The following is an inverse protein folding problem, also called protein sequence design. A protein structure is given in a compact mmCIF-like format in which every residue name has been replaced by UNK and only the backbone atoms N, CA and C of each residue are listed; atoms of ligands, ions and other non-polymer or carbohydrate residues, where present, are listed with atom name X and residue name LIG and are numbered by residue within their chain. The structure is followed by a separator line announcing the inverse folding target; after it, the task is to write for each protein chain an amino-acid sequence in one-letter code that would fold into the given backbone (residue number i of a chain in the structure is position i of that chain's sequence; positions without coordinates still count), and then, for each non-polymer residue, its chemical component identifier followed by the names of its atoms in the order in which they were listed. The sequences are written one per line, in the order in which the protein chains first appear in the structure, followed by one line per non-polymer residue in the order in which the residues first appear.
data_IF_022673271587
#
_entry.id   IF_022673271587
#
_cell.length_a   1.000
_cell.length_b   1.000
_cell.length_c   1.000
_cell.angle_alpha   90.00
_cell.angle_beta   90.00
_cell.angle_gamma   90.00
#
_symmetry.space_group_name_H-M   'P 1'
#
loop_
_entity.id
_entity.type
_entity.pdbx_description
1 polymer ?
#
# COMPACT_ATOMS: atom_id res chain seq x y z
N UNK A 1 -38.84 -4.45 33.03
CA UNK A 1 -38.67 -4.13 31.51
C UNK A 1 -37.67 -3.49 30.92
N UNK A 2 -37.17 -2.53 31.93
CA UNK A 2 -35.87 -1.44 31.83
C UNK A 2 -34.99 -2.23 31.31
N UNK A 3 -34.29 -2.83 32.03
CA UNK A 3 -33.00 -3.58 31.54
C UNK A 3 -32.91 -4.02 30.38
N UNK A 4 -33.54 -4.90 29.35
CA UNK A 4 -33.48 -5.29 28.58
C UNK A 4 -33.11 -4.30 27.18
N UNK A 5 -33.47 -2.87 27.26
CA UNK A 5 -33.91 -1.89 26.63
C UNK A 5 -31.65 -1.34 26.69
N UNK A 6 -31.48 -1.53 27.85
CA UNK A 6 -29.61 -1.05 27.69
C UNK A 6 -28.96 -1.98 27.43
N UNK A 7 -29.34 -3.32 27.83
CA UNK A 7 -28.12 -4.15 26.89
C UNK A 7 -28.25 -4.64 25.41
N UNK A 8 -29.39 -4.07 25.07
CA UNK A 8 -29.77 -4.01 23.46
C UNK A 8 -29.04 -2.78 23.12
N UNK A 9 -28.89 -1.60 23.51
CA UNK A 9 -28.00 -0.50 23.60
C UNK A 9 -26.66 -0.86 23.24
N UNK A 10 -25.98 -1.52 23.97
CA UNK A 10 -24.71 -1.76 24.35
C UNK A 10 -24.22 -2.77 23.47
N UNK A 11 -25.14 -3.72 22.84
CA UNK A 11 -24.75 -5.23 21.91
C UNK A 11 -24.55 -4.27 20.77
N UNK A 12 -25.67 -3.00 20.57
CA UNK A 12 -25.77 -2.82 18.95
C UNK A 12 -25.01 -1.51 19.22
N UNK A 13 -24.09 -0.72 19.98
CA UNK A 13 -22.70 -0.06 19.80
C UNK A 13 -21.57 -0.91 19.51
N UNK A 14 -21.44 -2.20 20.30
CA UNK A 14 -20.43 -3.14 20.20
C UNK A 14 -20.07 -3.97 18.85
N UNK A 15 -21.40 -4.27 18.41
CA UNK A 15 -21.72 -4.36 16.81
C UNK A 15 -21.32 -3.28 15.90
N UNK A 16 -21.46 -1.73 16.00
CA UNK A 16 -21.37 -1.14 15.31
C UNK A 16 -19.77 -0.78 14.95
N UNK A 17 -19.04 -0.87 16.53
CA UNK A 17 -17.45 -0.34 16.68
C UNK A 17 -17.11 -1.69 15.63
N UNK A 18 -17.23 -3.02 16.08
CA UNK A 18 -16.50 -4.20 15.18
C UNK A 18 -16.82 -4.07 14.00
N UNK A 19 -18.06 -3.84 13.00
CA UNK A 19 -18.20 -3.38 12.14
C UNK A 19 -17.44 -2.01 11.58
N UNK A 20 -17.39 -0.97 12.04
CA UNK A 20 -16.32 0.26 11.86
C UNK A 20 -15.19 -0.39 11.85
N UNK A 21 -14.46 -1.34 12.60
CA UNK A 21 -13.09 -1.33 12.76
C UNK A 21 -12.98 -2.52 11.62
N UNK A 22 -13.45 -3.29 11.13
CA UNK A 22 -13.18 -4.18 10.32
C UNK A 22 -13.61 -3.56 8.96
N UNK A 23 -14.00 -2.46 8.67
CA UNK A 23 -14.64 -1.67 7.56
C UNK A 23 -13.36 -0.83 7.28
N UNK A 24 -12.45 -0.23 8.43
CA UNK A 24 -11.10 1.03 8.62
C UNK A 24 -10.01 0.06 8.08
N UNK A 25 -9.94 -1.34 8.01
CA UNK A 25 -8.82 -2.13 7.46
C UNK A 25 -8.54 -2.32 6.32
N UNK A 26 -9.02 -2.05 5.31
CA UNK A 26 -8.86 -1.96 3.74
C UNK A 26 -9.13 -0.11 3.31
N UNK A 27 -8.09 0.55 3.60
CA UNK A 27 -8.24 1.71 2.87
C UNK A 27 -7.42 1.20 1.86
N UNK A 28 -7.53 1.43 0.37
CA UNK A 28 -6.57 0.95 -0.63
C UNK A 28 -5.58 2.60 -0.35
N UNK A 29 -4.61 2.43 -0.44
CA UNK A 29 -3.45 3.45 -0.12
C UNK A 29 -2.66 3.27 -1.46
N UNK A 30 -2.41 4.36 -1.89
CA UNK A 30 -0.84 4.62 -3.02
C UNK A 30 0.64 4.48 -2.41
N UNK A 31 1.20 3.33 -2.52
CA UNK A 31 2.66 3.35 -2.11
C UNK A 31 3.58 3.58 -3.53
N UNK A 32 4.53 4.70 -2.47
CA UNK A 32 6.00 4.86 -2.92
C UNK A 32 6.77 3.75 -2.56
N UNK A 33 7.42 2.59 -2.95
CA UNK A 33 8.33 1.89 -2.69
C UNK A 33 9.49 2.32 -3.35
N UNK A 34 10.89 2.61 -2.50
CA UNK A 34 12.23 2.37 -3.05
C UNK A 34 13.14 1.75 -2.02
N UNK A 35 14.37 1.04 -3.07
CA UNK A 35 14.81 -0.10 -2.11
C UNK A 35 16.44 0.77 -2.90
N UNK A 36 16.84 0.22 -2.16
CA UNK A 36 18.82 0.10 -1.84
C UNK A 36 19.55 -1.13 -1.71
N UNK A 37 19.71 -1.66 -2.65
CA UNK A 37 20.19 -3.39 -2.89
C UNK A 37 21.44 -3.30 -3.48
N UNK A 38 22.27 -4.20 -2.74
CA UNK A 38 23.89 -4.00 -3.38
C UNK A 38 23.95 -5.34 -4.27
N UNK A 39 22.88 -6.11 -4.19
CA UNK A 39 23.25 -7.19 -5.19
C UNK A 39 22.30 -7.46 -6.26
N UNK A 40 22.41 -7.54 -7.34
CA UNK A 40 21.34 -7.77 -8.58
C UNK A 40 20.74 -8.83 -8.55
N UNK A 41 20.73 -9.60 -8.34
CA UNK A 41 20.03 -10.93 -8.06
C UNK A 41 19.12 -10.96 -6.82
N UNK A 42 19.23 -9.87 -5.81
CA UNK A 42 18.44 -9.30 -5.07
C UNK A 42 17.67 -8.42 -5.68
N UNK A 43 18.39 -7.31 -5.80
CA UNK A 43 16.99 -6.54 -6.63
C UNK A 43 16.05 -7.42 -7.81
N UNK A 44 16.43 -8.29 -8.32
CA UNK A 44 15.53 -8.77 -9.24
C UNK A 44 14.65 -9.57 -8.43
N UNK A 45 14.89 -10.16 -7.25
CA UNK A 45 13.68 -10.74 -6.40
C UNK A 45 12.72 -9.76 -5.91
N UNK A 46 13.31 -8.64 -5.37
CA UNK A 46 12.42 -7.46 -4.85
C UNK A 46 11.74 -7.37 -5.93
N UNK A 47 11.97 -7.06 -6.94
CA UNK A 47 11.22 -6.44 -8.25
C UNK A 47 10.25 -7.35 -8.89
N UNK A 48 10.50 -8.36 -8.71
CA UNK A 48 9.57 -9.33 -9.07
C UNK A 48 8.35 -9.27 -7.91
N UNK A 49 8.47 -9.41 -6.48
CA UNK A 49 7.57 -9.07 -5.66
C UNK A 49 7.27 -7.75 -5.55
N UNK A 50 7.49 -6.86 -5.72
CA UNK A 50 6.61 -5.30 -5.79
C UNK A 50 5.65 -5.32 -6.89
N UNK A 51 6.14 -6.26 -8.44
CA UNK A 51 5.06 -6.29 -9.51
C UNK A 51 4.04 -6.81 -8.70
N UNK A 52 4.52 -8.26 -8.41
CA UNK A 52 3.39 -9.68 -7.90
C UNK A 52 2.03 -8.36 -6.86
N UNK A 53 2.33 -7.79 -6.11
CA UNK A 53 2.06 -6.87 -5.90
C UNK A 53 1.28 -6.13 -5.85
N UNK A 54 1.42 -5.47 -7.37
CA UNK A 54 0.76 -4.60 -8.15
C UNK A 54 1.22 -2.68 -8.44
N UNK A 55 2.80 -3.06 -7.64
CA UNK A 55 3.37 -1.81 -7.45
C UNK A 55 4.24 -1.92 -8.96
N UNK A 56 3.96 -0.86 -9.68
CA UNK A 56 4.66 -0.48 -11.18
C UNK A 56 6.36 0.17 -11.51
N UNK A 57 6.91 0.02 -11.85
CA UNK A 57 8.20 0.45 -11.76
C UNK A 57 8.46 1.75 -12.38
N UNK A 58 8.40 3.21 -11.78
CA UNK A 58 8.30 4.18 -12.13
C UNK A 58 9.93 4.75 -12.33
N UNK A 59 11.16 4.43 -11.77
CA UNK A 59 12.53 4.77 -12.06
C UNK A 59 12.90 3.33 -11.72
N UNK A 60 14.68 3.41 -11.58
CA UNK A 60 15.32 2.15 -11.66
C UNK A 60 14.81 1.25 -9.90
N UNK A 61 14.50 2.04 -9.27
CA UNK A 61 14.64 1.69 -8.11
C UNK A 61 13.52 1.97 -7.29
N UNK A 62 12.45 3.00 -7.90
CA UNK A 62 11.29 3.21 -7.77
C UNK A 62 10.26 2.71 -8.30
N UNK A 63 8.82 2.17 -7.17
CA UNK A 63 7.89 1.49 -7.72
C UNK A 63 6.63 2.45 -6.83
N UNK A 64 5.84 2.62 -7.57
CA UNK A 64 4.09 2.84 -7.07
C UNK A 64 2.96 2.00 -7.33
N UNK A 65 2.11 2.06 -6.82
CA UNK A 65 1.12 0.79 -6.94
C UNK A 65 0.13 1.36 -5.89
N UNK A 66 -1.30 1.20 -5.90
CA UNK A 66 -2.63 0.91 -5.12
C UNK A 66 -2.34 -0.17 -4.47
N UNK A 67 -2.08 -0.38 -2.68
CA UNK A 67 -1.92 -1.46 -1.98
C UNK A 67 -2.68 -1.44 -1.09
N UNK A 68 -3.57 -2.81 -0.57
CA UNK A 68 -4.46 -3.02 0.05
C UNK A 68 -4.02 -4.27 1.09
N UNK A 69 -2.95 -4.87 1.33
CA UNK A 69 -2.65 -5.90 1.83
C UNK A 69 -1.50 -5.00 3.04
N UNK A 70 -1.67 -5.58 3.99
CA UNK A 70 -0.63 -6.21 5.09
C UNK A 70 0.72 -7.03 4.32
N UNK A 71 -0.22 -7.58 3.79
CA UNK A 71 1.16 -8.94 3.33
C UNK A 71 1.91 -8.64 2.26
N UNK A 72 2.50 -7.18 1.89
CA UNK A 72 3.87 -7.11 1.05
C UNK A 72 4.77 -7.08 2.41
N UNK A 73 4.66 -6.37 3.38
CA UNK A 73 5.83 -5.81 4.40
C UNK A 73 6.26 -7.27 4.96
N UNK A 74 5.26 -8.43 5.26
CA UNK A 74 5.94 -9.85 5.69
C UNK A 74 6.76 -10.28 4.46
N UNK A 75 6.10 -10.16 3.27
CA UNK A 75 7.10 -10.94 1.86
C UNK A 75 8.79 -10.11 1.88
N UNK A 76 8.10 -8.90 1.90
CA UNK A 76 9.82 -8.43 1.96
C UNK A 76 11.05 -8.31 3.64
N UNK A 77 10.06 -8.93 4.35
CA UNK A 77 10.82 -8.63 5.64
C UNK A 77 11.66 -9.99 5.31
N UNK A 78 10.58 -10.99 4.62
CA UNK A 78 11.51 -12.96 4.29
C UNK A 78 12.72 -12.75 3.32
N UNK A 79 12.61 -11.75 2.66
CA UNK A 79 13.91 -11.54 1.42
C UNK A 79 14.36 -10.87 1.44
N UNK A 80 14.63 -9.50 2.44
CA UNK A 80 15.73 -8.38 2.30
C UNK A 80 16.88 -9.21 3.12
N UNK A 81 18.26 -8.69 3.14
CA UNK A 81 19.38 -8.96 3.87
C UNK A 81 19.85 -7.97 4.50
N UNK A 82 20.60 -8.32 5.61
CA UNK A 82 20.72 -7.17 6.37
C UNK A 82 21.06 -5.91 6.18
N UNK A 83 21.60 -5.96 5.03
CA UNK A 83 22.12 -4.52 4.63
C UNK A 83 21.39 -3.94 3.59
N UNK A 84 20.42 -4.76 3.07
CA UNK A 84 19.51 -3.80 2.28
C UNK A 84 18.48 -3.47 2.58
N UNK A 85 18.05 -2.27 1.87
CA UNK A 85 17.20 -0.85 2.51
C UNK A 85 15.80 -1.20 1.94
N UNK A 86 14.75 -1.11 2.20
CA UNK A 86 13.52 -0.32 1.48
C UNK A 86 12.65 0.25 2.22
N UNK A 87 12.11 1.13 1.80
CA UNK A 87 11.44 2.08 2.11
C UNK A 87 10.00 1.99 1.39
N UNK A 88 8.81 2.21 2.03
CA UNK A 88 7.54 2.15 2.33
C UNK A 88 6.90 3.31 2.07
N UNK A 89 6.76 4.43 1.46
CA UNK A 89 5.99 5.69 1.73
C UNK A 89 4.45 5.55 1.14
N UNK A 90 3.47 5.49 2.42
CA UNK A 90 2.25 5.52 2.26
C UNK A 90 2.07 7.25 1.56
N UNK A 91 0.72 7.61 0.30
CA UNK A 91 0.47 8.93 0.02
C UNK A 91 -1.19 8.62 0.05
N UNK A 92 -1.35 9.91 0.75
CA UNK A 92 -3.10 10.31 0.41
C UNK A 92 -2.98 10.57 -1.18
N UNK A 93 -4.73 10.55 -1.83
CA UNK A 93 -4.57 11.06 -3.03
C UNK A 93 -4.28 12.61 -2.93
N UNK A 94 -4.31 13.51 -2.01
CA UNK A 94 -3.67 14.57 -2.40
C UNK A 94 -2.08 14.99 -2.49
N UNK A 95 -1.50 14.21 -1.77
CA UNK A 95 -0.19 13.85 -1.71
C UNK A 95 0.37 13.96 -3.20
N UNK A 96 -0.52 13.13 -3.65
CA UNK A 96 -0.24 12.33 -4.88
C UNK A 96 0.02 13.47 -6.47
N UNK A 97 -1.25 13.99 -6.36
CA UNK A 97 -2.07 15.02 -7.19
C UNK A 97 -1.07 16.34 -7.27
N UNK A 98 -0.24 16.34 -5.94
CA UNK A 98 0.58 17.87 -5.85
C UNK A 98 1.88 17.32 -6.44
N UNK A 99 2.24 16.31 -7.32
CA UNK A 99 3.12 15.14 -8.02
C UNK A 99 3.97 16.47 -8.67
N UNK A 100 5.23 16.63 -8.76
CA UNK A 100 5.68 17.53 -10.16
C UNK A 100 6.43 16.32 -10.65
N UNK A 101 6.55 16.23 -12.04
CA UNK A 101 8.09 15.28 -12.88
C UNK A 101 8.58 16.60 -13.63
N UNK A 102 10.00 15.97 -13.69
CA UNK A 102 10.98 17.24 -14.28
C UNK A 102 11.88 16.41 -15.23
N UNK A 103 11.73 17.01 -16.64
CA UNK A 103 12.90 16.06 -17.58
C UNK A 103 11.89 14.69 -18.42
N UNK A 104 12.49 13.76 -17.89
CA UNK A 104 12.29 12.62 -18.22
C UNK A 104 10.62 12.32 -17.53
N UNK A 105 9.66 12.08 -18.68
CA UNK A 105 7.94 11.90 -18.55
C UNK A 105 8.24 10.76 -17.77
N UNK A 106 7.54 10.17 -16.38
CA UNK A 106 7.26 8.90 -15.49
C UNK A 106 5.40 8.46 -15.99
N UNK A 107 5.05 7.89 -16.66
CA UNK A 107 3.88 7.00 -16.72
C UNK A 107 3.55 6.98 -15.39
N UNK A 108 2.41 7.61 -15.24
CA UNK A 108 1.87 6.77 -13.57
C UNK A 108 -0.04 6.38 -14.47
N UNK A 109 -0.66 5.80 -13.47
CA UNK A 109 -1.53 5.36 -13.35
C UNK A 109 -2.65 5.75 -13.61
N UNK A 110 -2.90 6.98 -13.87
CA UNK A 110 -3.71 8.29 -14.29
C UNK A 110 -3.70 8.54 -15.45
N UNK A 111 -2.65 8.09 -16.53
CA UNK A 111 -2.46 8.43 -17.65
C UNK A 111 -2.88 7.45 -18.50
N UNK A 112 -3.51 6.45 -18.11
CA UNK A 112 -4.67 5.11 -18.09
C UNK A 112 -6.35 5.58 -18.28
N UNK A 113 -7.03 6.76 -18.27
CA UNK A 113 -8.13 6.63 -18.49
C UNK A 113 -8.52 6.33 -19.97
N UNK A 114 -8.17 4.63 -19.87
CA UNK A 114 -7.98 4.20 -21.75
C UNK A 114 -7.75 2.66 -21.61
N UNK A 115 -8.94 2.11 -21.01
CA UNK A 115 -8.89 0.46 -21.06
C UNK A 115 -10.27 0.38 -21.47
N UNK A 116 -10.63 0.16 -22.09
CA UNK A 116 -12.17 -0.47 -22.32
C UNK A 116 -11.84 -2.04 -21.97
#
# INVERSE_FOLDING_TARGET
MKNRNIFLKSLNNLTKNIIYNKTNQYSIMLIIATFDIKFKTNQEKIEQILQHFGLRKIQNTTYTGDLTKIELKDNINENIKEKDNILLIPLCKKCYSNKTVHKRNISFKEDYIGCF
#
